data_IF_261927396518
#
_entry.id   IF_261927396518
#
_cell.length_a   1.000
_cell.length_b   1.000
_cell.length_c   1.000
_cell.angle_alpha   90.00
_cell.angle_beta   90.00
_cell.angle_gamma   90.00
#
_symmetry.space_group_name_H-M   'P 1'
#
loop_
_entity.id
_entity.type
_entity.pdbx_description
1 polymer ?
#
# COMPACT_ATOMS: atom_id res chain seq x y z
N UNK A 1 -28.26 -56.37 -36.84
CA UNK A 1 -28.11 -56.40 -38.46
C UNK A 1 -28.64 -54.94 -39.27
N UNK A 2 -28.44 -54.06 -39.76
CA UNK A 2 -28.33 -52.73 -39.94
C UNK A 2 -27.96 -51.38 -39.97
N UNK A 3 -26.63 -50.94 -40.27
CA UNK A 3 -26.22 -49.98 -41.17
C UNK A 3 -26.40 -48.79 -40.75
N UNK A 4 -25.32 -48.16 -40.58
CA UNK A 4 -25.10 -47.09 -40.22
C UNK A 4 -25.11 -45.98 -42.21
N UNK A 5 -26.04 -45.40 -42.11
CA UNK A 5 -26.14 -44.44 -43.50
C UNK A 5 -25.70 -42.79 -42.79
N UNK A 6 -24.28 -42.78 -42.80
CA UNK A 6 -23.47 -41.55 -42.87
C UNK A 6 -23.96 -40.56 -44.20
N UNK A 7 -25.07 -39.35 -43.61
CA UNK A 7 -24.79 -38.24 -44.04
C UNK A 7 -23.82 -37.41 -44.35
N UNK A 8 -22.90 -37.30 -45.46
CA UNK A 8 -21.86 -36.23 -45.61
C UNK A 8 -23.04 -35.04 -45.50
N UNK A 9 -22.72 -33.79 -44.75
CA UNK A 9 -23.13 -32.41 -45.14
C UNK A 9 -21.91 -31.65 -44.92
N UNK A 10 -21.17 -31.38 -45.62
CA UNK A 10 -20.19 -30.56 -45.86
C UNK A 10 -20.84 -28.89 -45.17
N UNK A 11 -21.47 -28.51 -44.17
CA UNK A 11 -21.22 -27.29 -43.91
C UNK A 11 -20.14 -26.45 -43.74
N UNK A 12 -19.96 -25.89 -44.24
CA UNK A 12 -18.77 -24.89 -44.25
C UNK A 12 -19.01 -23.70 -43.38
N UNK A 13 -19.22 -23.95 -42.10
CA UNK A 13 -19.45 -22.93 -41.18
C UNK A 13 -18.10 -22.25 -41.14
N UNK A 14 -18.13 -21.01 -41.78
CA UNK A 14 -17.04 -19.76 -41.52
C UNK A 14 -16.70 -19.73 -39.74
N UNK A 15 -15.49 -20.48 -39.51
CA UNK A 15 -14.90 -20.23 -37.89
C UNK A 15 -14.45 -18.70 -37.75
N UNK A 16 -15.14 -18.16 -37.68
CA UNK A 16 -14.86 -16.23 -37.33
C UNK A 16 -13.65 -16.88 -35.65
N UNK A 17 -12.97 -17.13 -36.01
CA UNK A 17 -11.88 -16.79 -34.88
C UNK A 17 -11.58 -15.75 -34.15
N UNK A 18 -12.81 -15.47 -33.80
CA UNK A 18 -12.40 -14.28 -32.87
C UNK A 18 -10.80 -14.17 -31.94
N UNK A 19 -9.92 -14.29 -33.40
CA UNK A 19 -8.85 -13.77 -32.93
C UNK A 19 -8.57 -12.29 -32.27
N UNK A 20 -8.76 -12.41 -31.22
CA UNK A 20 -8.71 -11.35 -29.95
C UNK A 20 -6.97 -11.19 -29.97
N UNK A 21 -6.69 -10.16 -31.39
CA UNK A 21 -5.65 -9.82 -31.30
C UNK A 21 -6.03 -7.98 -30.72
N UNK A 22 -5.29 -8.83 -30.22
CA UNK A 22 -4.79 -7.41 -28.21
C UNK A 22 -3.89 -7.18 -28.30
N UNK A 23 -3.17 -7.36 -29.60
CA UNK A 23 -1.84 -6.75 -30.00
C UNK A 23 -2.15 -5.07 -30.08
N UNK A 24 -1.73 -4.79 -28.79
CA UNK A 24 -1.68 -3.11 -28.22
C UNK A 24 0.04 -3.63 -27.64
N UNK A 25 0.74 -3.92 -29.07
CA UNK A 25 2.19 -3.45 -28.78
C UNK A 25 2.27 -2.09 -29.26
N UNK A 26 2.56 -1.08 -28.87
CA UNK A 26 3.22 0.08 -28.90
C UNK A 26 2.37 1.07 -27.91
N UNK A 27 2.00 0.72 -27.12
CA UNK A 27 1.55 1.44 -25.93
C UNK A 27 3.27 1.99 -25.02
N UNK A 28 3.93 3.13 -25.21
CA UNK A 28 5.16 3.18 -24.50
C UNK A 28 4.52 2.58 -22.99
N UNK A 29 5.69 1.35 -22.17
CA UNK A 29 5.34 1.25 -21.47
C UNK A 29 5.47 2.13 -20.43
N UNK A 30 4.91 3.11 -19.59
CA UNK A 30 4.60 3.96 -18.77
C UNK A 30 5.48 3.38 -17.74
N UNK A 31 6.96 3.37 -18.02
CA UNK A 31 7.95 3.45 -16.70
C UNK A 31 7.65 4.14 -15.24
N UNK A 32 6.47 3.02 -14.47
CA UNK A 32 6.11 4.08 -13.09
C UNK A 32 6.91 3.98 -12.57
N UNK A 33 7.06 5.22 -11.89
CA UNK A 33 8.34 6.00 -10.85
C UNK A 33 6.93 5.94 -10.08
N UNK A 34 8.15 5.40 -8.47
CA UNK A 34 7.44 5.21 -7.25
C UNK A 34 7.51 6.58 -6.47
N UNK A 35 8.19 7.48 -6.89
CA UNK A 35 8.42 8.66 -6.11
C UNK A 35 7.71 9.64 -6.68
N UNK A 36 7.48 9.65 -8.28
CA UNK A 36 6.51 10.42 -8.81
C UNK A 36 5.11 10.17 -8.62
N UNK A 37 5.24 8.62 -8.61
CA UNK A 37 3.37 8.70 -7.82
C UNK A 37 3.33 9.00 -6.78
N UNK A 38 3.91 8.87 -5.07
CA UNK A 38 3.77 9.32 -4.34
C UNK A 38 3.58 10.78 -4.44
N UNK A 39 4.08 11.92 -5.56
CA UNK A 39 3.86 13.30 -5.76
C UNK A 39 2.43 13.50 -6.12
N UNK A 40 2.06 12.92 -7.06
CA UNK A 40 0.66 12.97 -7.93
C UNK A 40 -0.48 12.10 -6.70
N UNK A 41 -0.16 11.22 -6.09
CA UNK A 41 -1.07 10.72 -4.87
C UNK A 41 -1.30 12.32 -3.59
N UNK A 42 -0.21 12.44 -3.29
CA UNK A 42 0.20 13.28 -2.00
C UNK A 42 -0.35 15.03 -2.50
N UNK A 43 -0.48 15.08 -3.82
CA UNK A 43 -1.05 16.82 -4.44
C UNK A 43 -2.12 16.74 -4.52
N UNK A 44 -3.04 16.02 -4.10
CA UNK A 44 -4.54 15.14 -4.57
C UNK A 44 -4.68 16.24 -5.54
N UNK A 45 -4.66 15.89 -6.74
CA UNK A 45 -4.89 15.89 -8.05
C UNK A 45 -5.30 14.68 -8.59
N UNK A 46 -6.70 14.71 -8.34
CA UNK A 46 -7.33 13.30 -8.66
C UNK A 46 -7.91 13.16 -10.60
N UNK A 47 -7.14 14.08 -11.36
CA UNK A 47 -7.43 14.68 -13.03
C UNK A 47 -5.83 14.07 -13.57
N UNK A 48 -4.74 14.16 -12.61
CA UNK A 48 -3.87 13.87 -12.94
C UNK A 48 -3.47 12.42 -13.75
N UNK A 49 -2.55 12.55 -15.06
CA UNK A 49 -3.11 11.35 -16.03
C UNK A 49 -2.39 10.04 -15.55
N UNK A 50 -1.54 10.07 -14.26
CA UNK A 50 -1.08 8.73 -13.80
C UNK A 50 -1.56 8.38 -12.36
N UNK A 51 -2.84 9.31 -11.69
CA UNK A 51 -3.52 9.02 -10.57
C UNK A 51 -4.21 7.68 -10.30
N UNK A 52 -4.74 7.59 -11.64
CA UNK A 52 -5.60 5.85 -11.37
C UNK A 52 -4.32 4.85 -11.35
N UNK A 53 -3.50 5.13 -12.38
CA UNK A 53 -2.44 4.00 -12.54
C UNK A 53 -1.58 3.69 -11.29
N UNK A 54 -1.26 4.92 -11.07
CA UNK A 54 -0.45 4.70 -9.39
C UNK A 54 -1.30 4.15 -8.42
N UNK A 55 -2.91 4.41 -8.13
CA UNK A 55 -3.65 4.13 -7.28
C UNK A 55 -3.28 1.91 -7.62
N UNK A 56 -3.83 2.19 -8.80
CA UNK A 56 -3.58 0.61 -8.95
C UNK A 56 -2.70 -0.05 -8.78
N UNK A 57 -1.22 0.17 -9.08
CA UNK A 57 -0.28 -0.15 -9.00
C UNK A 57 -0.04 -0.03 -7.51
N UNK A 58 -0.36 0.49 -6.52
CA UNK A 58 -0.27 -0.03 -5.11
C UNK A 58 -0.65 -1.13 -4.92
N UNK A 59 -2.19 -1.60 -5.21
CA UNK A 59 -2.77 -2.53 -4.77
C UNK A 59 -2.13 -4.18 -5.56
N UNK A 60 -1.38 -3.94 -6.46
CA UNK A 60 -1.25 -5.21 -7.01
C UNK A 60 0.44 -4.73 -7.52
N UNK A 61 1.17 -4.65 -6.72
CA UNK A 61 2.65 -4.69 -6.95
C UNK A 61 3.71 -4.23 -5.91
N UNK A 62 3.65 -5.72 -4.30
CA UNK A 62 4.19 -5.39 -3.39
C UNK A 62 5.57 -4.46 -3.71
N UNK A 63 6.44 -4.66 -4.76
CA UNK A 63 7.50 -3.80 -4.68
C UNK A 63 7.27 -2.52 -5.39
N UNK A 64 6.64 -2.37 -5.69
CA UNK A 64 6.34 -0.80 -5.99
C UNK A 64 5.89 0.41 -5.01
N UNK A 65 4.44 -0.91 -3.90
CA UNK A 65 4.29 -0.27 -2.60
C UNK A 65 5.12 -0.61 -1.65
N UNK A 66 6.37 -1.05 -1.54
CA UNK A 66 7.44 -0.33 -1.14
C UNK A 66 8.31 0.74 -1.43
N UNK A 67 8.70 0.28 -2.94
CA UNK A 67 9.20 1.75 -3.45
C UNK A 67 8.78 3.00 -2.93
N UNK A 68 7.41 2.90 -3.39
CA UNK A 68 6.15 4.10 -2.90
C UNK A 68 6.26 4.44 -1.72
N UNK A 69 6.39 3.89 -0.62
CA UNK A 69 6.52 3.89 0.39
C UNK A 69 7.73 4.42 1.40
N UNK A 70 8.89 3.84 0.75
CA UNK A 70 10.37 4.75 0.62
C UNK A 70 10.14 5.97 0.19
N UNK A 71 9.54 6.15 -0.95
CA UNK A 71 9.60 7.99 -1.48
C UNK A 71 8.48 8.52 -0.26
N UNK A 72 7.61 8.21 0.23
CA UNK A 72 6.86 8.78 1.41
C UNK A 72 7.40 8.64 2.65
N UNK A 73 8.93 8.04 2.90
CA UNK A 73 9.00 8.08 4.06
C UNK A 73 10.58 9.12 3.75
N UNK A 74 10.83 9.04 3.22
CA UNK A 74 12.08 9.80 2.31
C UNK A 74 11.48 11.57 2.39
N UNK A 75 10.05 11.75 1.67
CA UNK A 75 9.62 12.97 1.60
C UNK A 75 8.80 13.17 2.93
N UNK A 76 8.84 12.43 4.04
CA UNK A 76 8.61 12.62 5.61
C UNK A 76 9.67 12.98 6.64
N UNK A 77 11.18 12.51 6.17
CA UNK A 77 12.24 12.71 7.33
C UNK A 77 13.69 13.63 6.54
N UNK A 78 13.40 13.81 5.05
CA UNK A 78 14.76 14.47 4.53
C UNK A 78 15.69 13.01 4.28
N UNK A 79 15.57 11.86 4.32
CA UNK A 79 16.27 11.33 4.09
C UNK A 79 16.50 10.81 2.68
N UNK A 80 17.81 10.44 2.15
CA UNK A 80 17.29 9.86 0.94
C UNK A 80 17.14 8.41 1.13
N UNK A 81 16.13 8.15 -0.27
CA UNK A 81 15.30 6.57 -0.19
C UNK A 81 15.89 5.45 -0.39
N UNK A 82 17.48 5.90 -0.82
CA UNK A 82 18.54 4.69 -0.61
C UNK A 82 18.94 4.33 0.93
N UNK A 83 18.69 5.11 1.66
CA UNK A 83 19.09 5.03 3.15
C UNK A 83 17.98 4.75 3.92
N UNK A 84 16.51 4.65 3.19
CA UNK A 84 15.19 4.14 4.11
C UNK A 84 15.21 2.38 3.29
N UNK A 85 15.40 2.14 5.25
CA UNK A 85 15.11 0.73 5.34
C UNK A 85 13.99 0.42 5.98
N UNK A 86 13.08 0.50 5.08
CA UNK A 86 11.09 0.01 5.05
C UNK A 86 11.73 -1.61 5.28
N UNK A 87 11.72 -1.99 6.56
CA UNK A 87 11.51 -3.72 6.35
C UNK A 87 10.73 -4.31 5.29
N UNK A 88 11.39 -4.37 4.56
CA UNK A 88 10.05 -5.91 3.55
C UNK A 88 10.26 -6.97 4.15
N UNK A 89 8.76 -7.38 5.12
CA UNK A 89 8.70 -8.85 5.37
C UNK A 89 9.21 -8.73 6.39
N UNK A 90 9.59 -7.68 7.42
CA UNK A 90 10.75 -7.33 8.62
C UNK A 90 10.48 -6.56 9.58
N UNK A 91 8.92 -5.97 9.31
CA UNK A 91 8.37 -5.91 10.45
C UNK A 91 9.15 -6.86 11.36
N UNK A 92 8.94 -6.52 12.58
CA UNK A 92 9.98 -7.33 13.89
C UNK A 92 8.75 -8.41 13.95
N UNK A 93 9.16 -9.54 13.43
CA UNK A 93 8.20 -10.60 13.65
C UNK A 93 8.04 -10.24 15.33
N UNK A 94 6.94 -10.29 15.66
CA UNK A 94 6.41 -9.83 16.95
C UNK A 94 5.76 -11.06 16.36
N UNK A 95 6.63 -12.16 17.46
CA UNK A 95 6.10 -13.18 17.43
C UNK A 95 4.96 -13.75 18.67
N UNK A 96 3.83 -13.05 18.42
CA UNK A 96 2.86 -13.01 19.29
C UNK A 96 2.49 -14.54 19.64
N UNK A 97 3.35 -15.09 20.93
CA UNK A 97 3.22 -15.91 20.97
C UNK A 97 1.83 -17.00 21.21
N UNK A 98 0.67 -16.07 21.27
CA UNK A 98 -0.70 -16.67 21.01
C UNK A 98 -1.29 -15.66 20.42
N UNK A 99 -2.86 -16.39 20.15
CA UNK A 99 -3.92 -15.62 19.73
C UNK A 99 -5.14 -14.94 20.96
N UNK A 100 -5.28 -14.30 20.79
CA UNK A 100 -6.07 -13.70 22.06
C UNK A 100 -6.00 -12.25 21.53
N UNK A 101 -6.54 -11.57 22.74
CA UNK A 101 -7.01 -9.61 22.73
C UNK A 101 -6.19 -9.24 24.07
N UNK A 102 -5.02 -8.83 23.71
CA UNK A 102 -4.16 -7.88 24.39
C UNK A 102 -4.79 -6.24 24.38
N UNK A 103 -4.30 -5.81 25.57
CA UNK A 103 -4.59 -4.61 26.05
C UNK A 103 -3.36 -3.79 25.99
N UNK A 104 -3.16 -2.81 25.54
CA UNK A 104 -2.22 -1.97 25.35
C UNK A 104 -1.83 -1.04 26.47
N UNK A 105 -0.53 -1.42 27.23
CA UNK A 105 -0.15 -0.89 27.81
C UNK A 105 0.13 0.71 28.17
N UNK A 106 -0.91 1.59 28.53
CA UNK A 106 -0.97 2.63 28.48
C UNK A 106 -0.09 3.61 29.13
N UNK A 107 1.12 3.36 30.09
CA UNK A 107 2.09 3.55 31.11
C UNK A 107 2.87 3.71 30.12
N UNK A 108 3.66 2.37 29.01
CA UNK A 108 5.04 2.34 28.30
C UNK A 108 4.33 2.61 26.90
N UNK A 109 3.21 3.11 26.75
CA UNK A 109 3.00 2.98 25.30
C UNK A 109 2.65 4.52 24.94
N UNK A 110 3.45 5.34 23.65
CA UNK A 110 2.84 6.68 23.27
C UNK A 110 2.74 6.34 21.64
N UNK A 111 2.16 7.30 21.36
CA UNK A 111 1.90 7.40 19.60
C UNK A 111 3.03 8.46 19.16
N UNK A 112 4.15 8.66 18.34
CA UNK A 112 4.73 9.58 18.15
C UNK A 112 4.11 10.50 16.51
N UNK A 113 4.11 11.36 15.86
CA UNK A 113 3.77 11.70 14.88
C UNK A 113 4.95 12.38 14.02
N UNK A 114 4.90 13.31 12.79
CA UNK A 114 5.83 14.06 12.02
C UNK A 114 5.17 14.65 11.44
N UNK A 115 4.27 16.05 12.04
CA UNK A 115 3.98 16.95 10.91
C UNK A 115 4.35 17.84 10.03
N UNK A 116 4.47 17.92 8.49
CA UNK A 116 5.42 18.66 7.35
C UNK A 116 4.30 19.35 6.72
N UNK A 117 4.82 21.02 6.71
CA UNK A 117 3.93 22.21 6.66
C UNK A 117 5.21 21.83 5.29
N UNK A 118 4.72 21.74 4.58
CA UNK A 118 5.45 21.68 2.76
C UNK A 118 6.00 23.09 2.24
N UNK A 119 5.00 24.30 2.57
CA UNK A 119 4.81 25.35 2.29
C UNK A 119 6.39 25.98 2.54
N UNK A 120 6.44 25.82 3.59
CA UNK A 120 7.57 26.37 4.80
C UNK A 120 8.92 25.41 4.81
N UNK A 121 8.25 24.49 4.66
CA UNK A 121 9.30 23.47 4.59
C UNK A 121 9.87 23.21 6.24
N UNK A 122 9.31 22.87 6.77
CA UNK A 122 9.01 22.72 8.20
C UNK A 122 8.46 21.52 8.83
N UNK A 123 9.25 20.91 9.67
CA UNK A 123 8.63 19.20 9.99
C UNK A 123 8.81 19.57 11.79
N UNK A 124 7.15 19.46 12.06
CA UNK A 124 7.04 19.41 13.60
C UNK A 124 6.82 17.74 14.20
N UNK A 125 7.51 17.47 15.00
CA UNK A 125 7.77 16.09 15.73
C UNK A 125 6.66 16.18 17.00
N UNK A 126 6.22 15.12 17.62
CA UNK A 126 5.42 15.01 18.80
C UNK A 126 5.19 14.21 19.02
N UNK A 127 4.61 13.66 20.35
CA UNK A 127 3.98 12.65 21.14
C UNK A 127 2.53 12.96 21.45
N UNK A 128 1.85 11.84 21.46
CA UNK A 128 0.65 11.38 22.08
C UNK A 128 0.77 10.14 23.63
N UNK A 129 -0.09 10.61 24.31
CA UNK A 129 0.00 9.55 25.57
C UNK A 129 -1.63 8.38 24.55
N UNK A 130 -1.29 7.46 24.99
CA UNK A 130 -2.50 5.83 24.56
C UNK A 130 -3.08 6.44 25.88
N UNK A 131 -4.61 6.50 25.84
CA UNK A 131 -5.68 6.22 26.93
C UNK A 131 -5.86 5.21 27.05
N UNK A 132 -6.17 4.23 25.89
CA UNK A 132 -6.04 2.80 25.84
C UNK A 132 -6.18 2.07 25.11
N UNK A 133 -6.15 1.03 24.52
CA UNK A 133 -6.26 -0.01 23.50
C UNK A 133 -6.29 -1.13 23.43
N UNK A 134 -6.85 -2.12 22.39
CA UNK A 134 -7.06 -3.62 22.29
C UNK A 134 -6.45 -3.62 20.57
N UNK A 135 -5.67 -5.01 20.65
CA UNK A 135 -4.96 -5.58 19.97
C UNK A 135 -5.81 -6.85 19.79
N UNK A 136 -6.39 -7.45 18.57
CA UNK A 136 -6.95 -8.84 18.31
C UNK A 136 -6.21 -10.07 17.76
N UNK A 137 -5.28 -10.54 17.85
CA UNK A 137 -4.52 -11.58 17.16
C UNK A 137 -5.56 -12.44 17.39
N UNK A 138 -5.17 -13.46 15.79
CA UNK A 138 -5.38 -14.89 15.24
C UNK A 138 -4.91 -15.30 14.42
N UNK A 139 -4.39 -16.77 14.27
CA UNK A 139 -3.76 -17.19 13.38
C UNK A 139 -2.07 -16.35 13.29
N UNK A 140 -1.55 -15.93 14.83
CA UNK A 140 -0.30 -15.33 14.42
C UNK A 140 -0.54 -13.92 13.88
N UNK A 141 -1.60 -13.59 13.32
CA UNK A 141 -1.73 -12.14 12.68
C UNK A 141 -2.56 -10.90 13.44
N UNK A 142 -2.10 -9.89 13.41
CA UNK A 142 -2.57 -8.81 13.82
C UNK A 142 -3.67 -8.82 12.73
N UNK A 143 -5.19 -8.89 13.72
CA UNK A 143 -6.69 -8.96 12.87
C UNK A 143 -7.46 -7.79 12.83
N UNK A 144 -7.24 -7.21 14.02
CA UNK A 144 -7.89 -6.18 14.87
C UNK A 144 -7.12 -5.40 15.58
N UNK A 145 -7.45 -3.60 15.57
CA UNK A 145 -6.65 -3.16 16.62
C UNK A 145 -7.79 -1.67 17.18
N UNK A 146 -7.83 -1.12 17.88
CA UNK A 146 -8.13 -0.09 18.38
C UNK A 146 -7.23 0.92 19.12
N UNK A 147 -7.04 1.87 19.06
CA UNK A 147 -6.06 2.80 19.93
C UNK A 147 -6.70 3.92 20.12
N UNK A 148 -6.95 4.41 21.59
CA UNK A 148 -7.60 5.42 22.11
C UNK A 148 -6.39 6.56 22.73
N UNK A 149 -6.40 7.58 21.79
CA UNK A 149 -5.27 8.84 21.83
C UNK A 149 -5.90 10.01 22.96
N UNK A 150 -4.71 10.26 23.86
CA UNK A 150 -5.05 11.34 24.83
C UNK A 150 -4.29 12.62 23.72
N UNK A 151 -5.54 13.20 23.05
CA UNK A 151 -5.00 14.51 22.28
C UNK A 151 -4.96 15.84 23.13
N UNK A 152 -5.26 15.87 24.50
CA UNK A 152 -4.54 17.12 25.21
C UNK A 152 -3.26 16.82 25.78
N UNK A 153 -2.37 15.67 26.04
CA UNK A 153 -1.27 14.54 25.81
C UNK A 153 -0.47 15.21 24.81
N UNK A 154 -0.43 16.36 23.91
CA UNK A 154 0.24 16.53 23.02
C UNK A 154 1.75 17.17 23.65
N UNK A 155 2.62 16.32 23.36
CA UNK A 155 4.22 17.28 23.97
C UNK A 155 4.80 17.26 22.58
N UNK A 156 5.25 18.65 21.80
CA UNK A 156 6.46 18.78 20.75
C UNK A 156 7.35 18.40 21.15
N UNK A 157 8.13 17.57 20.56
CA UNK A 157 9.69 16.95 20.55
C UNK A 157 10.75 18.44 19.29
N UNK A 158 10.92 18.69 20.47
CA UNK A 158 12.27 19.99 19.96
C UNK A 158 13.22 19.26 18.51
N UNK A 159 12.90 20.08 17.46
CA UNK A 159 14.28 20.21 16.44
C UNK A 159 14.98 20.99 16.82
N UNK A 160 16.34 19.93 17.06
CA UNK A 160 17.70 20.82 17.45
C UNK A 160 18.27 20.60 15.86
#
# INVERSE_FOLDING_TARGET
>A
MNKFFVKLSVVATVVVALALVSCDEDKPKIVLDPCECYTVLSGGDDTHQLYDTCNQALHVNDAFKLSYTKCQYAAITGADTADVVIPQNTAPKINIAEDGTYIVDTEESQIRFIGRNQILNKSHKGSFKVSSGTLVVRDSALIEGNIIIDVTSLVEESTD
#
